data_IF_222845182527
#
_entry.id   IF_222845182527
#
_cell.length_a   1.000
_cell.length_b   1.000
_cell.length_c   1.000
_cell.angle_alpha   90.00
_cell.angle_beta   90.00
_cell.angle_gamma   90.00
#
_symmetry.space_group_name_H-M   'P 1'
#
loop_
_entity.id
_entity.type
_entity.pdbx_description
1 polymer ?
#
# COMPACT_ATOMS: atom_id res chain seq x y z
N UNK A 1 -7.34 -16.62 -16.17
CA UNK A 1 -6.16 -15.32 -15.95
C UNK A 1 -7.26 -14.25 -15.18
N UNK A 2 -6.39 -13.85 -14.32
CA UNK A 2 -6.63 -13.49 -12.90
C UNK A 2 -7.75 -11.88 -13.55
N UNK A 3 -8.61 -11.16 -12.49
CA UNK A 3 -9.78 -10.03 -13.20
C UNK A 3 -8.61 -9.24 -12.83
N UNK A 4 -8.18 -8.05 -14.08
CA UNK A 4 -7.48 -6.89 -13.58
C UNK A 4 -8.22 -5.95 -13.51
N UNK A 5 -8.75 -5.51 -12.10
CA UNK A 5 -9.64 -4.67 -11.84
C UNK A 5 -9.12 -3.16 -11.95
N UNK A 6 -7.91 -2.89 -12.07
CA UNK A 6 -7.34 -1.68 -12.06
C UNK A 6 -7.54 -1.25 -13.91
N UNK A 7 -7.17 -2.02 -14.52
CA UNK A 7 -7.71 -2.04 -16.09
C UNK A 7 -9.02 -1.92 -16.29
N UNK A 8 -10.02 -2.56 -16.07
CA UNK A 8 -11.37 -1.90 -15.93
C UNK A 8 -11.61 -0.45 -15.25
N UNK A 9 -10.89 -0.19 -14.29
CA UNK A 9 -11.23 1.42 -14.04
C UNK A 9 -10.73 2.04 -14.95
N UNK A 10 -9.15 2.23 -15.41
CA UNK A 10 -8.68 3.35 -16.32
C UNK A 10 -9.14 2.96 -17.34
N UNK A 11 -9.48 1.95 -18.14
CA UNK A 11 -10.06 1.52 -19.18
C UNK A 11 -8.52 1.82 -20.26
N UNK A 12 -9.45 2.70 -21.24
CA UNK A 12 -8.77 2.63 -22.18
C UNK A 12 -6.92 3.44 -22.41
N UNK A 13 -6.62 4.17 -21.38
CA UNK A 13 -5.95 4.89 -20.69
C UNK A 13 -4.62 3.69 -19.75
N UNK A 14 -5.17 2.95 -20.00
CA UNK A 14 -3.96 1.58 -19.42
C UNK A 14 -3.01 1.62 -20.14
N UNK A 15 -2.09 1.25 -19.34
CA UNK A 15 -0.49 1.40 -20.31
C UNK A 15 -0.11 -0.10 -20.01
N UNK A 16 1.54 -0.29 -20.19
CA UNK A 16 2.45 -1.26 -19.55
C UNK A 16 3.03 -0.69 -18.87
N UNK A 17 3.13 0.75 -17.97
CA UNK A 17 3.68 1.11 -17.29
C UNK A 17 2.77 0.98 -15.83
N UNK A 18 3.22 0.12 -14.86
CA UNK A 18 2.33 -0.20 -13.93
C UNK A 18 2.52 0.97 -12.60
N UNK A 19 3.27 1.62 -12.62
CA UNK A 19 3.42 3.02 -12.02
C UNK A 19 2.50 4.42 -12.52
N UNK A 20 2.40 4.32 -13.79
CA UNK A 20 1.78 5.47 -15.00
C UNK A 20 0.32 5.11 -14.75
N UNK A 21 -0.03 3.69 -14.69
CA UNK A 21 -1.54 3.03 -14.08
C UNK A 21 -2.24 3.50 -12.86
N UNK A 22 -0.76 3.29 -12.12
CA UNK A 22 -1.40 3.85 -10.50
C UNK A 22 -1.81 5.22 -10.20
N UNK A 23 -0.99 6.25 -11.47
CA UNK A 23 -1.02 7.72 -11.15
C UNK A 23 -2.66 8.63 -12.10
N UNK A 24 -2.94 7.46 -13.01
CA UNK A 24 -4.42 8.00 -13.45
C UNK A 24 -5.20 7.44 -12.62
N UNK A 25 -4.83 6.47 -12.21
CA UNK A 25 -6.27 6.05 -11.61
C UNK A 25 -6.21 6.85 -10.41
N UNK A 26 -5.27 7.79 -9.95
CA UNK A 26 -5.11 8.74 -8.52
C UNK A 26 -5.55 10.11 -9.12
N UNK A 27 -5.39 10.04 -10.30
CA UNK A 27 -5.90 11.45 -10.76
C UNK A 27 -7.21 11.70 -10.64
N UNK A 28 -8.34 12.40 -9.95
CA UNK A 28 -9.19 12.75 -9.76
C UNK A 28 -10.50 13.01 -11.31
N UNK A 29 -11.04 12.58 -11.72
CA UNK A 29 -11.88 13.13 -12.81
C UNK A 29 -12.46 14.46 -12.21
N UNK A 30 -12.33 15.64 -12.45
CA UNK A 30 -12.65 16.95 -11.96
C UNK A 30 -14.30 16.90 -12.37
N UNK A 31 -15.20 16.05 -13.85
CA UNK A 31 -16.20 16.27 -13.73
C UNK A 31 -17.26 15.18 -13.18
N UNK A 32 -16.68 14.67 -11.76
CA UNK A 32 -17.37 13.51 -10.75
C UNK A 32 -17.86 14.13 -9.99
N UNK A 33 -19.29 14.77 -9.82
CA UNK A 33 -20.22 15.32 -8.84
C UNK A 33 -20.00 14.32 -7.94
N UNK A 34 -19.45 14.23 -6.60
CA UNK A 34 -19.69 12.99 -5.33
C UNK A 34 -18.05 12.66 -5.25
N UNK A 35 -17.35 12.81 -5.62
CA UNK A 35 -15.72 12.39 -5.58
C UNK A 35 -15.61 11.96 -4.11
N UNK A 36 -15.54 11.39 -3.63
CA UNK A 36 -14.81 10.61 -2.02
C UNK A 36 -16.10 9.93 -1.53
N UNK A 37 -17.30 10.52 -1.71
CA UNK A 37 -18.72 9.80 -1.44
C UNK A 37 -18.70 8.04 -1.54
N UNK A 38 -19.35 7.54 -0.29
CA UNK A 38 -19.42 5.82 0.19
C UNK A 38 -19.89 5.36 -1.45
N UNK A 39 -20.60 5.84 -1.98
CA UNK A 39 -20.82 5.03 -3.45
C UNK A 39 -19.82 5.55 -4.42
N UNK A 40 -19.65 6.22 -4.50
CA UNK A 40 -17.83 6.57 -5.54
C UNK A 40 -17.50 5.69 -5.38
N UNK A 41 -16.72 5.50 -3.76
CA UNK A 41 -15.57 4.40 -3.77
C UNK A 41 -15.94 2.84 -3.81
N UNK A 42 -17.21 2.81 -3.45
CA UNK A 42 -17.57 1.36 -4.02
C UNK A 42 -17.12 1.01 -5.28
N UNK A 43 -17.51 1.94 -6.29
CA UNK A 43 -17.11 1.96 -7.83
C UNK A 43 -15.93 2.01 -8.39
N UNK A 44 -14.95 3.02 -7.48
CA UNK A 44 -13.52 3.21 -7.83
C UNK A 44 -12.75 3.12 -7.10
N UNK A 45 -12.79 2.93 -5.71
CA UNK A 45 -11.36 3.00 -4.76
C UNK A 45 -11.27 1.35 -5.33
N UNK A 46 -9.62 0.73 -5.45
CA UNK A 46 -9.40 -0.33 -6.12
C UNK A 46 -9.30 -0.98 -4.89
N UNK A 47 -9.45 -0.97 -3.66
CA UNK A 47 -9.38 -2.24 -2.79
C UNK A 47 -10.67 -2.76 -2.17
N UNK A 48 -11.61 -1.50 -2.60
CA UNK A 48 -13.19 -1.12 -1.86
C UNK A 48 -13.56 -2.19 -3.02
N UNK A 49 -13.29 -1.76 -5.02
CA UNK A 49 -13.78 -3.19 -5.49
C UNK A 49 -13.38 -4.37 -5.45
N UNK A 50 -12.27 -4.33 -4.90
CA UNK A 50 -11.33 -6.26 -5.15
C UNK A 50 -11.98 -7.03 -3.68
N UNK A 51 -12.79 -6.34 -2.65
CA UNK A 51 -13.81 -6.53 -1.67
C UNK A 51 -15.34 -6.25 -2.11
N UNK A 52 -15.36 -6.45 -3.35
CA UNK A 52 -17.01 -6.32 -3.80
C UNK A 52 -17.86 -4.89 -3.28
N UNK A 53 -17.72 -3.74 -2.93
CA UNK A 53 -18.52 -2.47 -2.59
C UNK A 53 -17.91 -2.63 -0.86
N UNK A 54 -16.97 -3.40 -0.12
CA UNK A 54 -17.07 -2.98 1.41
C UNK A 54 -16.06 -1.72 1.74
N UNK A 55 -16.63 -1.37 2.33
CA UNK A 55 -16.00 -0.02 2.42
C UNK A 55 -14.95 0.23 3.76
N UNK A 56 -14.99 -1.22 4.77
CA UNK A 56 -13.64 -2.02 5.22
C UNK A 56 -12.47 -2.00 4.68
N UNK A 57 -12.71 -1.83 3.36
CA UNK A 57 -11.63 -2.77 2.49
C UNK A 57 -10.76 -1.54 2.39
N UNK A 58 -8.95 -1.74 2.67
CA UNK A 58 -7.78 -0.97 3.01
C UNK A 58 -6.97 -2.02 2.16
N UNK A 59 -6.14 -1.05 1.68
CA UNK A 59 -4.66 -1.60 1.32
C UNK A 59 -3.43 -2.04 2.27
N UNK A 60 -2.66 -3.04 2.25
CA UNK A 60 -1.89 -3.09 3.16
C UNK A 60 -0.52 -2.19 2.65
N UNK A 61 -0.38 -2.14 1.73
CA UNK A 61 0.94 -1.20 1.33
C UNK A 61 0.34 0.12 0.40
N UNK A 62 0.26 0.99 0.95
CA UNK A 62 0.06 1.94 -0.26
C UNK A 62 1.10 2.26 -1.31
N UNK A 63 0.63 2.55 -2.23
CA UNK A 63 1.09 2.94 -3.48
C UNK A 63 2.10 4.29 -3.97
N UNK A 64 1.58 5.28 -3.06
CA UNK A 64 1.95 6.53 -3.22
C UNK A 64 2.96 7.09 -2.32
N UNK A 65 3.06 6.06 -1.08
CA UNK A 65 4.23 6.26 0.33
C UNK A 65 5.36 6.17 -0.29
N UNK A 66 5.64 4.88 -1.11
CA UNK A 66 6.92 4.22 -1.49
C UNK A 66 7.19 4.77 -2.68
N UNK A 67 6.75 5.43 -3.59
CA UNK A 67 6.66 5.95 -4.92
C UNK A 67 7.56 7.14 -4.69
N UNK A 68 6.61 7.78 -3.59
CA UNK A 68 7.05 9.53 -3.68
C UNK A 68 8.49 9.43 -2.43
N UNK A 69 8.62 8.25 -2.00
CA UNK A 69 10.09 7.93 -0.89
C UNK A 69 11.61 7.48 -1.89
N UNK A 70 10.92 6.75 -3.21
CA UNK A 70 11.71 6.52 -4.47
C UNK A 70 12.01 7.71 -5.08
N UNK A 71 10.98 8.56 -5.82
CA UNK A 71 11.46 9.94 -6.45
C UNK A 71 12.32 10.55 -5.46
N UNK A 72 12.10 10.96 -4.10
CA UNK A 72 12.77 11.71 -3.48
C UNK A 72 14.13 11.47 -3.48
N UNK A 73 14.27 9.96 -3.26
CA UNK A 73 15.71 9.68 -2.89
C UNK A 73 16.56 9.70 -4.42
N UNK A 74 15.54 9.66 -5.22
CA UNK A 74 16.59 9.30 -7.14
C UNK A 74 16.42 10.82 -7.76
N UNK A 75 15.41 11.69 -7.55
CA UNK A 75 15.26 12.72 -8.20
C UNK A 75 15.32 14.33 -7.56
N UNK A 76 15.98 14.29 -6.06
CA UNK A 76 16.08 15.10 -5.24
C UNK A 76 15.06 16.10 -4.87
N UNK A 77 15.11 17.01 -4.56
CA UNK A 77 14.20 18.69 -4.02
C UNK A 77 13.38 18.16 -4.75
N UNK A 78 13.37 18.13 -6.42
CA UNK A 78 11.98 18.36 -7.14
C UNK A 78 10.56 18.30 -6.21
N UNK A 79 11.21 17.01 -5.88
CA UNK A 79 9.83 16.27 -5.04
C UNK A 79 9.66 16.28 -3.45
N UNK A 80 10.81 17.30 -2.46
CA UNK A 80 10.66 17.82 -1.31
C UNK A 80 10.06 18.91 -1.69
N UNK A 81 9.22 19.82 -1.93
CA UNK A 81 8.29 20.77 -2.02
C UNK A 81 7.25 20.28 -2.15
N UNK A 82 6.95 19.31 -2.54
CA UNK A 82 5.15 18.98 -2.58
C UNK A 82 4.31 18.08 -0.95
N UNK A 83 4.11 18.86 -0.13
CA UNK A 83 3.82 18.63 0.94
C UNK A 83 4.55 17.68 1.96
N UNK A 84 4.67 17.47 3.19
CA UNK A 84 5.18 17.25 4.25
C UNK A 84 5.33 15.36 4.58
N UNK A 85 6.15 15.00 4.59
CA UNK A 85 6.11 13.40 4.57
C UNK A 85 4.59 12.59 4.87
N UNK A 86 4.21 12.99 6.61
CA UNK A 86 2.91 13.32 6.97
C UNK A 86 1.92 13.18 5.49
N UNK A 87 1.92 13.89 5.10
CA UNK A 87 0.25 14.46 4.03
C UNK A 87 1.14 14.71 2.59
N UNK A 88 1.50 13.63 2.23
CA UNK A 88 2.22 14.10 0.65
C UNK A 88 1.07 14.54 -0.66
N UNK A 89 1.89 15.68 -0.82
CA UNK A 89 0.22 16.50 -1.61
C UNK A 89 0.29 15.52 -3.21
N UNK A 90 -1.28 15.44 -3.57
CA UNK A 90 -1.44 14.26 -4.27
C UNK A 90 -2.14 15.51 -5.34
N UNK A 91 -1.71 16.55 -5.47
CA UNK A 91 -2.36 17.16 -6.97
C UNK A 91 -1.92 16.68 -8.57
N UNK A 92 -3.01 16.59 -9.21
CA UNK A 92 -2.85 16.40 -10.54
C UNK A 92 -1.54 16.64 -11.32
N UNK A 93 -1.28 17.79 -11.55
CA UNK A 93 0.15 18.49 -11.88
C UNK A 93 0.96 17.81 -11.53
N UNK A 94 1.28 17.23 -10.23
CA UNK A 94 2.56 16.37 -9.90
C UNK A 94 2.25 14.79 -10.58
N UNK A 95 1.23 14.22 -10.46
CA UNK A 95 1.17 13.24 -11.39
C UNK A 95 1.50 13.02 -12.57
N UNK A 96 0.96 14.53 -13.37
CA UNK A 96 1.31 14.68 -14.89
C UNK A 96 3.09 14.46 -14.88
N UNK A 97 3.46 15.38 -14.46
CA UNK A 97 4.71 15.75 -14.69
C UNK A 97 5.53 14.42 -14.68
N UNK A 98 5.05 13.95 -13.31
CA UNK A 98 6.07 12.67 -13.21
C UNK A 98 5.48 11.39 -14.29
N UNK A 99 4.36 11.21 -15.07
CA UNK A 99 4.22 10.50 -16.04
C UNK A 99 4.48 10.97 -17.13
N UNK A 100 4.66 12.09 -17.21
CA UNK A 100 5.69 12.80 -18.58
C UNK A 100 7.33 12.59 -18.57
N UNK A 101 7.48 12.74 -17.35
CA UNK A 101 8.86 12.60 -17.19
C UNK A 101 9.39 11.18 -16.35
N UNK A 102 8.14 10.25 -16.40
CA UNK A 102 8.82 8.87 -15.69
C UNK A 102 9.81 8.27 -15.78
N UNK A 103 10.65 8.01 -16.92
CA UNK A 103 11.92 7.35 -17.19
C UNK A 103 13.07 8.22 -16.71
N UNK A 104 12.89 9.42 -16.21
CA UNK A 104 14.06 10.57 -16.03
C UNK A 104 14.42 10.58 -14.67
N UNK A 105 12.68 10.31 -14.08
CA UNK A 105 12.62 10.74 -12.32
C UNK A 105 12.94 9.15 -12.19
N UNK A 106 12.39 7.91 -12.31
CA UNK A 106 12.62 6.53 -12.16
C UNK A 106 13.49 5.91 -13.35
N UNK A 107 14.77 6.12 -13.63
CA UNK A 107 15.43 4.84 -14.68
C UNK A 107 15.08 4.01 -14.30
N UNK A 108 14.28 3.04 -15.48
CA UNK A 108 13.95 1.47 -15.23
C UNK A 108 14.98 0.74 -15.45
N UNK A 109 16.41 0.99 -15.78
CA UNK A 109 17.36 -0.07 -15.09
C UNK A 109 18.17 -0.21 -13.97
N UNK A 110 17.41 0.87 -13.12
CA UNK A 110 17.85 1.06 -11.77
C UNK A 110 17.27 -0.29 -10.54
N UNK A 111 18.06 -0.93 -9.95
CA UNK A 111 17.76 -1.97 -9.00
C UNK A 111 16.32 -1.61 -8.08
N UNK A 112 16.27 -0.53 -7.45
CA UNK A 112 14.62 0.03 -6.81
C UNK A 112 13.96 0.31 -7.81
N UNK A 113 14.14 0.97 -8.56
CA UNK A 113 13.26 0.96 -9.75
C UNK A 113 12.37 -0.06 -10.30
N UNK A 114 13.20 -1.31 -10.41
CA UNK A 114 12.63 -2.63 -10.70
C UNK A 114 11.95 -3.44 -9.82
N UNK A 115 12.16 -2.95 -8.69
CA UNK A 115 11.24 -3.44 -6.94
C UNK A 115 9.99 -2.64 -7.30
N UNK A 116 9.98 -1.21 -7.74
CA UNK A 116 8.94 -0.59 -7.47
C UNK A 116 7.99 -0.77 -8.37
N UNK A 117 8.44 -1.02 -9.92
CA UNK A 117 7.53 -1.79 -10.85
C UNK A 117 6.95 -2.89 -10.51
N UNK A 118 7.37 -3.76 -9.87
CA UNK A 118 7.25 -5.09 -9.40
C UNK A 118 6.35 -4.70 -7.99
N UNK A 119 6.17 -4.00 -7.36
CA UNK A 119 5.47 -3.90 -6.55
C UNK A 119 4.10 -2.97 -6.92
N UNK A 120 4.21 -1.95 -7.60
CA UNK A 120 3.06 -1.48 -8.33
C UNK A 120 2.43 -2.60 -9.19
N UNK A 121 3.15 -3.36 -9.83
CA UNK A 121 2.16 -4.67 -10.39
C UNK A 121 1.07 -5.56 -9.25
N UNK A 122 2.07 -5.70 -8.07
CA UNK A 122 1.45 -6.69 -6.92
C UNK A 122 0.57 -5.56 -5.93
N UNK A 123 0.76 -4.30 -5.73
CA UNK A 123 -0.11 -3.66 -5.41
C UNK A 123 -1.56 -3.42 -6.38
N UNK A 124 -1.99 -3.35 -7.35
CA UNK A 124 -3.00 -3.76 -8.10
C UNK A 124 -4.33 -5.11 -7.77
N UNK A 125 -3.45 -5.71 -7.31
CA UNK A 125 -3.87 -7.15 -7.11
C UNK A 125 -5.14 -7.38 -5.55
N UNK A 126 -5.69 -8.42 -5.53
CA UNK A 126 -6.69 -8.81 -3.94
C UNK A 126 -5.11 -9.10 -3.36
N UNK A 127 -4.02 -9.16 -3.15
CA UNK A 127 -3.15 -9.91 -2.72
C UNK A 127 -3.14 -8.43 -1.81
N UNK A 128 -3.21 -7.31 -2.46
CA UNK A 128 -2.72 -6.18 -1.37
C UNK A 128 -3.84 -5.55 -1.08
N UNK A 129 -5.05 -6.49 -0.66
CA UNK A 129 -6.29 -5.69 0.05
C UNK A 129 -6.72 -6.47 0.97
N UNK A 130 -6.72 -5.66 2.29
CA UNK A 130 -7.38 -6.30 3.34
C UNK A 130 -9.26 -6.03 3.84
N UNK A 131 -9.73 -6.54 4.66
CA UNK A 131 -10.72 -6.08 5.29
C UNK A 131 -10.56 -5.50 6.60
N UNK A 132 -10.48 -4.67 7.31
CA UNK A 132 -10.34 -4.12 9.05
C UNK A 132 -11.51 -4.51 9.44
N UNK A 133 -11.43 -4.86 10.99
CA UNK A 133 -12.75 -5.02 11.87
C UNK A 133 -13.02 -3.71 12.07
N UNK A 134 -12.33 -1.99 11.75
CA UNK A 134 -13.21 -1.16 12.24
C UNK A 134 -12.52 -0.18 11.46
N UNK A 135 -13.36 0.77 10.47
CA UNK A 135 -13.27 1.78 9.14
C UNK A 135 -12.33 2.93 9.95
N UNK A 136 -12.17 3.13 11.47
CA UNK A 136 -11.66 3.79 11.95
C UNK A 136 -10.44 3.50 11.73
N UNK A 137 -9.58 2.37 11.15
CA UNK A 137 -8.40 1.99 11.40
C UNK A 137 -7.37 2.57 9.91
N UNK A 138 -8.35 2.91 8.71
CA UNK A 138 -8.13 3.65 7.46
C UNK A 138 -6.87 4.76 7.90
N UNK A 139 -6.95 5.02 9.65
CA UNK A 139 -6.15 6.13 9.74
C UNK A 139 -4.78 5.92 9.76
N UNK A 140 -4.74 4.91 9.62
CA UNK A 140 -3.06 3.62 9.65
C UNK A 140 -2.26 4.62 8.60
N UNK A 141 -2.58 5.38 7.75
CA UNK A 141 -1.83 5.76 6.58
C UNK A 141 -1.53 7.16 7.55
N UNK A 142 -2.32 7.87 7.82
CA UNK A 142 -1.74 9.26 8.53
C UNK A 142 -1.09 8.56 9.91
N UNK A 143 -1.09 7.90 10.65
CA UNK A 143 -0.12 7.34 11.42
C UNK A 143 1.28 6.83 11.52
N UNK A 144 1.25 6.26 10.33
CA UNK A 144 2.18 4.59 10.16
C UNK A 144 2.67 4.97 8.88
N UNK A 145 2.51 5.99 8.02
CA UNK A 145 2.63 5.64 6.40
C UNK A 145 2.56 4.48 6.04
N UNK A 146 1.07 3.77 6.37
CA UNK A 146 0.84 2.52 5.71
C UNK A 146 1.69 1.73 6.22
N UNK A 147 2.42 1.39 6.85
CA UNK A 147 3.55 0.23 6.90
C UNK A 147 3.14 -0.85 8.30
N UNK A 148 2.58 -1.68 7.61
CA UNK A 148 2.27 -2.73 8.69
C UNK A 148 2.79 -3.09 9.64
N UNK A 149 4.36 -3.56 10.29
CA UNK A 149 5.18 -3.63 11.44
C UNK A 149 4.36 -3.40 12.07
N UNK A 150 4.33 -1.58 12.09
CA UNK A 150 3.51 -1.11 13.07
C UNK A 150 2.51 -1.05 13.35
N UNK A 151 1.56 -1.13 11.99
CA UNK A 151 -0.18 -0.77 12.19
C UNK A 151 -0.45 -2.45 13.42
N UNK A 152 0.71 -3.57 12.95
CA UNK A 152 0.25 -4.73 13.77
C UNK A 152 0.42 -4.94 15.11
N UNK A 153 2.12 -3.95 15.41
CA UNK A 153 2.24 -3.47 16.65
C UNK A 153 1.36 -2.98 17.48
N UNK A 154 0.50 -2.01 16.84
CA UNK A 154 -0.39 -1.11 17.14
C UNK A 154 -1.97 -1.75 17.78
N UNK A 155 -2.11 -2.98 16.76
CA UNK A 155 -3.04 -3.44 16.96
C UNK A 155 -3.34 -5.00 18.15
N UNK A 156 -2.06 -5.35 19.13
CA UNK A 156 -1.71 -6.44 19.97
C UNK A 156 -1.64 -5.16 21.33
N UNK A 157 -2.09 -5.90 22.76
CA UNK A 157 -1.73 -5.68 23.80
C UNK A 157 -2.41 -3.95 23.97
N UNK A 158 -1.78 -2.91 24.63
CA UNK A 158 -2.15 -1.69 25.04
C UNK A 158 -2.22 -0.72 23.69
N UNK A 159 -2.10 -1.51 22.65
CA UNK A 159 -1.77 -0.75 20.81
C UNK A 159 -3.05 0.00 20.41
N UNK A 160 -2.32 1.29 20.21
CA UNK A 160 -3.86 1.76 19.72
C UNK A 160 -4.78 1.66 18.95
N UNK A 161 -4.65 0.58 18.15
CA UNK A 161 -5.92 -0.62 17.47
C UNK A 161 -6.69 -1.54 17.87
N UNK A 162 -6.00 -1.82 19.14
CA UNK A 162 -6.39 -3.24 20.01
C UNK A 162 -7.46 -2.84 19.91
N UNK A 163 -8.61 -1.51 20.55
CA UNK A 163 -9.43 -1.32 20.81
C UNK A 163 -10.52 -1.44 20.09
N UNK A 164 -10.00 -1.69 18.65
CA UNK A 164 -11.27 -2.19 17.51
C UNK A 164 -11.27 -3.61 17.61
N UNK A 165 -10.60 -4.53 18.34
CA UNK A 165 -10.40 -5.91 18.11
C UNK A 165 -10.85 -6.44 19.61
N UNK A 166 -10.80 -5.79 20.72
CA UNK A 166 -11.04 -6.01 22.22
C UNK A 166 -9.89 -7.02 23.08
N UNK A 167 -9.40 -7.90 21.87
CA UNK A 167 -8.67 -8.66 22.44
C UNK A 167 -7.50 -9.46 21.67
N UNK A 168 -6.23 -9.62 22.20
CA UNK A 168 -5.11 -10.27 21.21
C UNK A 168 -5.53 -12.01 20.59
N UNK A 169 -6.52 -12.25 20.98
CA UNK A 169 -6.83 -13.23 19.89
C UNK A 169 -8.01 -12.78 18.80
N UNK A 170 -8.54 -12.22 19.43
CA UNK A 170 -9.43 -11.24 17.70
C UNK A 170 -8.28 -10.84 17.00
N UNK A 171 -7.48 -10.11 17.32
CA UNK A 171 -6.30 -9.62 16.23
C UNK A 171 -5.54 -11.27 15.52
N UNK A 172 -5.08 -12.38 16.21
CA UNK A 172 -4.64 -13.70 15.57
C UNK A 172 -5.97 -14.16 14.75
N UNK A 173 -7.30 -14.03 15.19
CA UNK A 173 -8.66 -14.50 14.37
C UNK A 173 -8.36 -13.79 12.75
N UNK A 174 -8.19 -12.56 12.80
CA UNK A 174 -8.16 -11.50 11.95
C UNK A 174 -7.08 -11.50 11.11
N UNK A 175 -5.64 -12.15 11.62
CA UNK A 175 -4.56 -11.91 10.42
C UNK A 175 -4.80 -13.34 10.21
N UNK A 176 -5.50 -14.25 10.48
CA UNK A 176 -5.35 -15.60 9.51
C UNK A 176 -6.73 -15.65 8.90
N UNK A 177 -7.50 -15.13 8.97
CA UNK A 177 -8.96 -14.58 8.30
C UNK A 177 -8.15 -13.95 6.89
N UNK A 178 -7.87 -12.88 6.92
CA UNK A 178 -7.34 -11.85 6.09
C UNK A 178 -5.92 -12.72 5.37
N UNK A 179 -5.47 -13.60 5.74
CA UNK A 179 -4.12 -14.46 5.39
C UNK A 179 -3.24 -13.30 5.10
N UNK A 180 -2.17 -13.29 6.57
CA UNK A 180 -1.46 -12.11 7.59
C UNK A 180 -0.28 -12.47 7.79
N UNK A 181 -0.19 -13.85 8.19
CA UNK A 181 0.86 -14.83 8.75
C UNK A 181 2.05 -14.33 8.54
N UNK A 182 2.51 -14.12 7.13
CA UNK A 182 3.61 -13.96 6.40
C UNK A 182 4.39 -12.45 7.10
N UNK A 183 3.89 -11.85 7.91
CA UNK A 183 4.19 -11.04 8.50
C UNK A 183 4.97 -10.99 9.84
N UNK A 184 4.64 -12.50 10.49
CA UNK A 184 5.26 -13.25 12.03
C UNK A 184 6.42 -13.98 11.49
N UNK A 185 7.08 -14.21 12.90
CA UNK A 185 7.77 -15.44 12.57
C UNK A 185 7.55 -16.43 13.63
N UNK A 186 6.91 -17.21 13.23
CA UNK A 186 6.30 -18.42 14.19
C UNK A 186 5.13 -18.08 14.59
N UNK A 187 4.51 -18.16 15.47
CA UNK A 187 3.50 -17.90 16.90
C UNK A 187 2.78 -16.46 15.86
N UNK A 188 1.27 -16.12 16.15
CA UNK A 188 0.60 -14.52 15.83
C UNK A 188 1.20 -14.39 17.29
N UNK A 189 2.00 -13.01 17.17
CA UNK A 189 1.85 -12.70 18.62
C UNK A 189 2.40 -11.17 18.34
N UNK A 190 2.37 -9.87 19.19
CA UNK A 190 3.12 -8.91 18.90
C UNK A 190 4.75 -9.20 19.12
N UNK A 191 5.09 -9.62 19.92
CA UNK A 191 7.02 -9.88 19.96
C UNK A 191 7.68 -11.01 18.13
N UNK A 192 6.58 -11.68 17.75
CA UNK A 192 7.14 -12.04 16.69
C UNK A 192 6.56 -11.39 15.29
N UNK A 193 6.20 -10.16 15.29
CA UNK A 193 6.43 -9.51 14.40
C UNK A 193 7.84 -9.31 13.21
N UNK A 194 7.18 -8.56 12.29
CA UNK A 194 9.36 -9.03 11.77
C UNK A 194 9.30 -7.20 11.52
N UNK A 195 10.25 -6.78 11.56
CA UNK A 195 10.13 -5.25 11.16
C UNK A 195 10.02 -4.94 9.68
N UNK A 196 10.25 -3.63 8.99
CA UNK A 196 9.85 -3.19 7.75
C UNK A 196 11.17 -3.49 6.83
N UNK A 197 12.07 -3.04 7.61
CA UNK A 197 13.65 -3.26 7.62
C UNK A 197 15.01 -3.80 8.46
N UNK A 198 15.82 -4.11 8.18
CA UNK A 198 16.51 -5.19 9.24
C UNK A 198 16.83 -3.92 10.10
N UNK A 199 17.26 -2.92 10.20
CA UNK A 199 17.64 -1.66 11.01
C UNK A 199 16.05 -1.62 11.85
N UNK A 200 15.42 -1.31 11.66
CA UNK A 200 14.16 -0.95 12.35
C UNK A 200 13.43 -1.79 13.68
N UNK A 201 13.39 -1.37 14.13
CA UNK A 201 12.30 -2.02 15.32
C UNK A 201 10.90 -2.79 14.87
N UNK A 202 9.85 -3.26 15.42
CA UNK A 202 8.43 -3.35 14.50
C UNK A 202 7.56 -2.62 15.41
N UNK A 203 8.11 -1.60 16.39
CA UNK A 203 7.22 -0.44 16.78
C UNK A 203 7.31 0.81 16.54
N UNK A 204 8.63 0.89 15.40
CA UNK A 204 8.79 1.89 14.58
C UNK A 204 8.06 2.62 13.16
N UNK A 205 7.98 3.36 13.11
CA UNK A 205 7.36 3.80 11.43
C UNK A 205 8.25 5.43 11.28
N UNK A 206 8.95 5.42 10.09
CA UNK A 206 10.29 6.41 9.28
C UNK A 206 9.73 6.15 7.84
N UNK A 207 9.25 8.11 7.20
CA UNK A 207 10.00 7.93 6.21
C UNK A 207 10.83 7.73 5.68
N UNK A 208 11.11 6.80 4.79
CA UNK A 208 12.77 6.70 4.32
C UNK A 208 13.58 7.48 3.31
N UNK A 209 14.48 7.74 3.73
CA UNK A 209 15.03 8.88 2.83
C UNK A 209 16.58 7.98 1.78
N UNK A 210 17.21 6.99 2.55
CA UNK A 210 17.91 6.30 1.80
C UNK A 210 17.69 5.29 0.74
N UNK A 211 18.13 5.13 -0.43
CA UNK A 211 18.17 4.53 -1.15
C UNK A 211 17.86 3.20 -1.10
N UNK A 212 18.97 2.49 -0.05
CA UNK A 212 19.44 1.32 0.27
C UNK A 212 18.13 0.96 1.32
N UNK A 213 17.47 1.72 2.02
CA UNK A 213 16.53 1.05 2.70
C UNK A 213 14.95 1.08 2.00
N UNK A 214 14.72 2.29 1.14
CA UNK A 214 13.59 1.80 0.33
C UNK A 214 13.55 0.52 -0.65
N UNK A 215 15.04 0.34 -0.99
CA UNK A 215 15.20 -1.01 -1.80
C UNK A 215 14.97 -2.16 -1.03
N UNK A 216 15.15 -2.37 0.27
CA UNK A 216 15.06 -3.25 1.31
C UNK A 216 13.62 -3.50 1.86
N UNK A 217 12.87 -2.15 1.84
CA UNK A 217 11.57 -2.25 2.12
C UNK A 217 10.34 -2.71 1.12
N UNK A 218 10.93 -2.38 -0.28
CA UNK A 218 9.96 -2.95 -1.65
C UNK A 218 10.61 -4.41 -1.74
N UNK A 219 11.64 -4.68 -1.40
CA UNK A 219 12.06 -6.07 -1.89
C UNK A 219 10.80 -7.07 -0.85
N UNK A 220 10.73 -6.49 0.60
CA UNK A 220 9.76 -7.28 1.30
C UNK A 220 8.33 -6.93 0.83
N UNK A 221 7.97 -5.79 0.58
CA UNK A 221 6.81 -5.50 0.50
C UNK A 221 6.01 -6.98 -1.21
N UNK A 222 7.12 -6.94 -2.32
CA UNK A 222 6.93 -7.63 -3.09
C UNK A 222 6.77 -9.05 -2.27
N UNK A 223 7.51 -9.55 -1.65
CA UNK A 223 7.89 -10.94 -1.16
C UNK A 223 6.83 -11.54 0.06
N UNK A 224 5.97 -9.89 0.96
CA UNK A 224 4.93 -10.21 1.02
C UNK A 224 3.25 -10.69 0.34
N UNK A 225 3.35 -9.45 -0.57
CA UNK A 225 2.66 -9.73 -1.55
C UNK A 225 2.88 -11.01 -2.51
N UNK A 226 3.66 -11.48 -2.36
CA UNK A 226 3.63 -12.92 -3.47
C UNK A 226 3.46 -13.95 -2.77
N UNK A 227 4.08 -14.14 -1.57
CA UNK A 227 3.66 -15.19 -0.34
C UNK A 227 1.71 -14.99 -0.48
N UNK A 228 1.73 -14.18 -0.29
CA UNK A 228 -0.16 -13.93 0.10
C UNK A 228 -0.93 -13.99 -1.04
N UNK A 229 -0.54 -13.88 -2.23
CA UNK A 229 -1.75 -14.32 -3.98
C UNK A 229 -1.24 -15.38 -3.73
N UNK A 230 -0.31 -16.43 -3.33
CA UNK A 230 -0.38 -17.89 -3.06
C UNK A 230 -1.39 -18.02 -2.35
N UNK A 231 -1.13 -17.89 -1.00
CA UNK A 231 -2.04 -18.45 -0.37
C UNK A 231 -3.86 -18.02 -0.41
N UNK A 232 -4.00 -16.92 -1.27
CA UNK A 232 -5.09 -16.42 -1.68
C UNK A 232 -5.83 -17.46 -2.51
N UNK A 233 -4.79 -18.11 -3.37
CA UNK A 233 -4.82 -18.78 -4.54
C UNK A 233 -5.47 -19.98 -4.30
N UNK A 234 -4.33 -20.44 -3.43
CA UNK A 234 -5.04 -22.14 -2.64
C UNK A 234 -6.09 -22.05 -1.95
N UNK A 235 -6.64 -20.96 -1.23
CA UNK A 235 -7.70 -20.99 -0.47
C UNK A 235 -9.03 -20.89 -1.41
N UNK A 236 -8.69 -20.45 -2.16
CA UNK A 236 -10.23 -20.56 -3.52
C UNK A 236 -9.96 -22.17 -4.13
N UNK A 237 -9.49 -22.50 -4.10
CA UNK A 237 -9.92 -24.36 -4.08
C UNK A 237 -10.14 -25.23 -3.27
#
# INVERSE_FOLDING_TARGET
>A
MSENRLKKIIGKEYTDNPIVNFLIYLMPDPKQPGYGGEEWRKKNDLDVVWLDGNLHADTIFSLWIPLKMSLKSMAGDTFSYKGNGRTPSKENECFKDIIENINHYLPPEHALVKELYQFAELAATRANVMRLPNRQMQKRGFFYFDQMPKTLYECFGEGRFNTYFGSDNAVKEWVKEEKMEMFFDGSISRNTIKPLISRMQVSDCEWLKESHDILEMLVQYNEILRIRSEVLLRSKV
#
